data_IF_835746933829
#
_entry.id   IF_835746933829
#
_cell.length_a   1.000
_cell.length_b   1.000
_cell.length_c   1.000
_cell.angle_alpha   90.00
_cell.angle_beta   90.00
_cell.angle_gamma   90.00
#
_symmetry.space_group_name_H-M   'P 1'
#
loop_
_entity.id
_entity.type
_entity.pdbx_description
1 polymer ?
#
# COMPACT_ATOMS: atom_id res chain seq x y z
N UNK A 1 17.65 -5.92 5.51
CA UNK A 1 16.70 -5.81 6.49
C UNK A 1 16.12 -4.83 6.07
N UNK A 2 14.56 -5.16 5.47
CA UNK A 2 13.67 -3.88 5.24
C UNK A 2 13.11 -3.24 6.24
N UNK A 3 13.09 -1.79 6.34
CA UNK A 3 12.51 -1.51 7.68
C UNK A 3 10.85 -1.15 8.33
N UNK A 4 10.26 -0.83 8.83
CA UNK A 4 8.49 -0.92 8.53
C UNK A 4 8.24 0.22 8.12
N UNK A 5 9.07 1.22 8.45
CA UNK A 5 9.13 2.51 7.56
C UNK A 5 8.69 2.75 5.82
N UNK A 6 10.21 2.01 5.13
CA UNK A 6 10.31 1.84 4.51
C UNK A 6 9.49 0.95 3.60
N UNK A 7 8.79 -0.23 4.11
CA UNK A 7 7.93 -0.77 4.01
C UNK A 7 6.46 -0.46 3.39
N UNK A 8 6.75 0.87 4.20
CA UNK A 8 4.84 1.71 4.57
C UNK A 8 5.24 2.57 3.56
N UNK A 9 6.08 3.49 3.26
CA UNK A 9 6.31 4.11 2.25
C UNK A 9 6.32 3.75 0.33
N UNK A 10 6.15 2.25 0.71
CA UNK A 10 6.70 1.27 -0.78
C UNK A 10 4.81 1.29 -0.71
N UNK A 11 4.30 1.07 0.12
CA UNK A 11 2.95 0.12 0.25
C UNK A 11 2.00 2.02 -0.46
N UNK A 12 2.40 2.94 0.00
CA UNK A 12 1.87 4.20 0.02
C UNK A 12 2.73 4.78 -1.35
N UNK A 13 3.22 4.73 -1.59
CA UNK A 13 3.77 4.83 -3.55
C UNK A 13 3.03 3.82 -4.60
N UNK A 14 3.07 2.55 -4.37
CA UNK A 14 1.83 1.47 -5.14
C UNK A 14 1.02 2.12 -5.36
N UNK A 15 -0.26 2.22 -3.89
CA UNK A 15 -1.35 2.84 -3.84
C UNK A 15 -1.69 3.63 -4.61
N UNK A 16 -0.68 5.25 -4.71
CA UNK A 16 -0.79 6.45 -5.00
C UNK A 16 -0.43 6.08 -7.04
N UNK A 17 0.40 5.27 -7.29
CA UNK A 17 0.40 5.13 -8.36
C UNK A 17 -0.20 4.07 -8.99
N UNK A 18 -0.89 3.37 -8.57
CA UNK A 18 -2.29 2.52 -9.50
C UNK A 18 -3.13 3.12 -9.31
N UNK A 19 -3.87 4.02 -8.57
CA UNK A 19 -4.89 5.06 -8.54
C UNK A 19 -4.86 6.29 -9.57
N UNK A 20 -3.28 6.58 -10.08
CA UNK A 20 -2.92 7.63 -10.88
C UNK A 20 -2.83 7.07 -12.28
N UNK A 21 -1.96 5.93 -12.47
CA UNK A 21 -2.11 5.33 -13.69
C UNK A 21 -2.59 3.91 -13.35
N UNK A 22 -3.81 3.53 -13.74
CA UNK A 22 -3.90 1.90 -13.40
C UNK A 22 -3.36 0.82 -14.48
N UNK A 23 -3.44 1.49 -15.33
CA UNK A 23 -2.89 1.03 -16.95
C UNK A 23 -0.97 0.74 -16.77
N UNK A 24 -0.49 1.21 -16.45
CA UNK A 24 0.97 0.83 -15.54
C UNK A 24 1.11 -0.52 -14.75
N UNK A 25 -0.18 -0.85 -13.86
CA UNK A 25 0.14 -1.66 -13.11
C UNK A 25 -0.81 -2.59 -13.39
N UNK A 26 -0.27 -3.84 -14.27
CA UNK A 26 -1.08 -5.04 -14.33
C UNK A 26 -0.40 -6.24 -13.60
N UNK A 27 -0.95 -7.42 -13.87
CA UNK A 27 -0.88 -8.32 -12.52
C UNK A 27 1.15 -8.44 -12.86
N UNK A 28 1.68 -8.76 -13.70
CA UNK A 28 3.26 -8.52 -13.84
C UNK A 28 3.71 -7.35 -13.11
N UNK A 29 3.23 -6.17 -13.04
CA UNK A 29 4.41 -5.05 -12.24
C UNK A 29 4.02 -5.07 -11.10
N UNK A 30 2.75 -5.76 -10.92
CA UNK A 30 2.26 -6.08 -9.29
C UNK A 30 3.22 -7.27 -8.96
N UNK A 31 3.26 -8.57 -9.66
CA UNK A 31 4.67 -9.16 -9.27
C UNK A 31 5.89 -8.89 -9.29
N UNK A 32 6.78 -8.30 -9.51
CA UNK A 32 7.77 -7.25 -10.39
C UNK A 32 7.87 -6.55 -9.08
N UNK A 33 7.11 -5.71 -8.47
CA UNK A 33 7.20 -5.06 -6.94
C UNK A 33 7.23 -6.12 -6.13
N UNK A 34 6.42 -7.13 -5.78
CA UNK A 34 6.49 -8.18 -4.84
C UNK A 34 7.66 -8.63 -5.09
N UNK A 35 8.91 -9.25 -5.83
CA UNK A 35 9.44 -9.62 -5.93
C UNK A 35 11.04 -8.30 -5.69
N UNK A 36 10.83 -6.99 -5.84
CA UNK A 36 11.93 -6.41 -4.97
C UNK A 36 11.27 -6.19 -3.95
N UNK A 37 10.44 -6.12 -3.58
CA UNK A 37 10.12 -5.61 -1.92
C UNK A 37 10.59 -6.99 -1.32
N UNK A 38 10.86 -8.53 -1.98
CA UNK A 38 10.97 -9.61 -1.08
C UNK A 38 12.66 -9.74 -1.02
N UNK A 39 13.38 -8.86 -2.35
CA UNK A 39 14.55 -9.05 -2.08
C UNK A 39 15.60 -8.01 -0.76
N UNK A 40 14.90 -7.27 -0.32
CA UNK A 40 14.70 -6.52 0.62
C UNK A 40 14.85 -7.73 2.27
N UNK A 41 14.50 -8.47 2.02
CA UNK A 41 14.18 -9.43 2.78
C UNK A 41 13.23 -9.08 4.31
N UNK A 42 11.91 -8.79 4.04
CA UNK A 42 10.71 -8.32 5.02
C UNK A 42 11.02 -9.82 6.32
N UNK A 43 10.35 -9.87 7.52
CA UNK A 43 10.18 -10.49 7.83
C UNK A 43 8.57 -11.18 7.58
N UNK A 44 8.65 -12.88 7.72
CA UNK A 44 7.32 -13.96 7.72
C UNK A 44 6.00 -12.79 7.81
N UNK A 45 6.22 -11.78 8.70
CA UNK A 45 4.78 -11.14 9.39
C UNK A 45 4.69 -10.07 8.35
N UNK A 46 5.60 -9.37 8.14
CA UNK A 46 5.68 -8.11 6.97
C UNK A 46 5.10 -8.54 5.44
N UNK A 47 6.14 -10.15 5.33
CA UNK A 47 5.45 -10.82 4.29
C UNK A 47 3.70 -10.55 4.23
N UNK A 48 3.46 -11.11 5.67
CA UNK A 48 1.81 -11.36 5.24
C UNK A 48 0.94 -10.75 5.31
N UNK A 49 1.48 -8.90 5.62
CA UNK A 49 0.43 -8.30 5.86
C UNK A 49 1.03 -7.59 3.86
N UNK A 50 1.78 -7.61 3.74
CA UNK A 50 2.25 -6.69 2.17
C UNK A 50 1.57 -7.73 1.19
N UNK A 51 1.00 -9.21 1.16
CA UNK A 51 0.24 -9.93 0.12
C UNK A 51 -1.25 -9.28 0.73
N UNK A 52 -1.55 -8.69 1.87
CA UNK A 52 -2.77 -8.36 2.23
C UNK A 52 -2.86 -6.88 1.46
N UNK A 53 -1.67 -6.06 1.32
CA UNK A 53 -1.65 -4.50 0.12
C UNK A 53 -1.45 -4.69 -1.35
N UNK A 54 -0.87 -5.67 -1.52
CA UNK A 54 -0.75 -6.10 -2.91
C UNK A 54 -2.75 -6.86 -3.30
N UNK A 55 -2.83 -7.44 -2.50
CA UNK A 55 -4.34 -7.53 -3.30
C UNK A 55 -5.70 -6.48 -3.00
N UNK A 56 -5.08 -5.46 -2.43
CA UNK A 56 -6.05 -4.30 -2.53
C UNK A 56 -5.19 -3.27 -3.70
N UNK A 57 -4.42 -3.65 -4.18
CA UNK A 57 -3.35 -2.87 -4.99
C UNK A 57 -4.26 -3.17 -6.24
N UNK A 58 -4.58 -4.69 -6.30
CA UNK A 58 -4.49 -5.42 -7.22
C UNK A 58 -6.55 -4.92 -7.91
N UNK A 59 -6.69 -4.96 -6.81
CA UNK A 59 -8.69 -4.66 -6.95
C UNK A 59 -8.79 -2.78 -7.13
N UNK A 60 -7.71 -1.70 -6.52
CA UNK A 60 -7.86 -0.52 -7.17
C UNK A 60 -7.17 -0.36 -8.56
N UNK A 61 -6.25 -1.25 -8.93
CA UNK A 61 -6.24 -1.62 -10.42
C UNK A 61 -7.08 -1.66 -10.89
N UNK A 62 -8.06 -2.63 -10.58
CA UNK A 62 -9.23 -3.30 -11.68
C UNK A 62 -10.19 -2.25 -11.62
N UNK A 63 -10.56 -1.42 -10.42
CA UNK A 63 -11.09 -0.80 -10.18
C UNK A 63 -11.04 0.54 -11.34
N UNK A 64 -10.49 1.35 -11.45
CA UNK A 64 -9.24 2.55 -11.92
C UNK A 64 -9.62 2.32 -13.51
N UNK A 65 -8.83 0.77 -13.66
CA UNK A 65 -8.49 0.64 -15.00
C UNK A 65 -9.98 0.63 -16.41
N UNK A 66 -11.27 0.50 -14.94
CA UNK A 66 -12.90 0.60 -15.58
C UNK A 66 -12.71 2.11 -16.61
N UNK A 67 -12.99 2.02 -17.38
CA UNK A 67 -13.39 3.93 -18.44
C UNK A 67 -14.82 4.18 -17.88
N UNK A 68 -15.64 3.17 -16.75
CA UNK A 68 -16.90 3.74 -16.06
C UNK A 68 -16.17 4.67 -14.80
N UNK A 69 -14.96 4.48 -14.63
CA UNK A 69 -14.85 5.14 -13.51
C UNK A 69 -14.05 6.35 -13.56
N UNK A 70 -15.13 7.41 -13.86
CA UNK A 70 -14.29 8.39 -13.51
C UNK A 70 -14.43 9.57 -12.47
N UNK A 71 -13.24 9.36 -11.59
CA UNK A 71 -13.16 10.62 -10.63
C UNK A 71 -12.14 11.56 -10.97
N UNK A 72 -13.11 12.83 -11.05
CA UNK A 72 -12.09 14.00 -11.67
C UNK A 72 -11.49 14.50 -11.03
N UNK A 73 -11.59 14.34 -9.24
CA UNK A 73 -11.03 15.43 -8.01
C UNK A 73 -11.31 14.82 -6.90
N UNK A 74 -9.64 15.21 -6.29
CA UNK A 74 -9.22 14.28 -4.87
C UNK A 74 -8.06 13.95 -4.80
N UNK A 75 -7.48 13.92 -3.67
CA UNK A 75 -5.99 13.23 -3.09
C UNK A 75 -6.41 11.39 -3.50
N UNK A 76 -5.14 11.26 -3.64
CA UNK A 76 -4.88 9.66 -3.75
C UNK A 76 -5.39 8.88 -3.04
N UNK A 77 -5.70 9.54 -1.85
CA UNK A 77 -6.31 8.61 -0.60
C UNK A 77 -7.92 8.39 -0.68
N UNK A 78 -9.02 9.32 -1.76
CA UNK A 78 -10.02 9.50 -1.74
C UNK A 78 -10.14 8.58 -2.60
N UNK A 79 -9.12 8.36 -3.64
CA UNK A 79 -9.38 7.26 -4.58
C UNK A 79 -9.63 6.23 -4.29
N UNK A 80 -8.28 5.75 -2.99
CA UNK A 80 -8.16 4.87 -2.29
C UNK A 80 -9.52 4.04 -1.64
N UNK A 81 -10.38 5.25 -1.39
CA UNK A 81 -11.37 4.91 0.17
C UNK A 81 -12.41 4.55 -1.31
N UNK A 82 -12.55 5.13 -2.12
CA UNK A 82 -13.73 5.32 -3.21
C UNK A 82 -13.99 3.72 -3.85
N UNK A 83 -12.64 3.05 -4.18
CA UNK A 83 -12.55 1.64 -5.31
C UNK A 83 -12.52 0.63 -4.14
N UNK A 84 -12.35 0.70 -2.72
CA UNK A 84 -12.19 -0.42 -1.95
C UNK A 84 -12.93 -0.19 -0.60
N UNK A 85 -13.45 0.68 -0.46
CA UNK A 85 -14.71 1.26 0.63
C UNK A 85 -13.52 1.36 1.89
N UNK A 86 -14.31 1.54 2.88
CA UNK A 86 -14.04 1.68 4.25
C UNK A 86 -14.09 0.37 5.08
N UNK A 87 -12.51 0.03 5.14
CA UNK A 87 -11.24 0.65 5.11
C UNK A 87 -10.49 0.29 4.60
N UNK A 88 -9.71 0.43 3.36
CA UNK A 88 -8.71 0.12 2.94
C UNK A 88 -7.18 0.25 2.92
N UNK A 89 -7.41 1.20 4.58
CA UNK A 89 -6.19 1.42 5.10
C UNK A 89 -5.70 0.70 6.13
N UNK A 90 -6.58 -0.65 6.34
CA UNK A 90 -6.25 -1.53 7.53
C UNK A 90 -5.08 -2.64 7.17
N UNK A 91 -4.80 -2.64 6.34
CA UNK A 91 -3.73 -3.67 6.17
C UNK A 91 -2.27 -2.78 6.19
N UNK A 92 -2.06 -1.51 5.74
CA UNK A 92 -1.24 -0.30 6.26
C UNK A 92 -1.40 0.02 7.83
N UNK A 93 -2.30 -0.04 8.25
CA UNK A 93 -2.53 0.04 10.06
C UNK A 93 -1.68 -1.31 11.10
N UNK A 94 -2.20 -2.38 10.24
CA UNK A 94 -1.88 -3.34 10.78
C UNK A 94 0.09 -3.58 10.28
N UNK A 95 0.15 -3.11 9.30
CA UNK A 95 1.83 -2.53 9.07
C UNK A 95 2.49 -2.01 9.96
N UNK A 96 2.38 -0.66 10.20
CA UNK A 96 2.73 -0.03 10.99
C UNK A 96 2.27 -0.07 12.90
N UNK A 97 1.30 -0.77 12.69
CA UNK A 97 1.39 -1.36 14.54
C UNK A 97 2.31 -2.50 14.37
N UNK A 98 2.69 -3.78 13.70
CA UNK A 98 3.52 -4.29 13.77
C UNK A 98 5.40 -3.47 13.93
N UNK A 99 5.42 -2.51 13.36
CA UNK A 99 6.55 -1.68 13.55
C UNK A 99 7.00 -1.25 15.11
N UNK A 100 6.00 -0.48 15.10
CA UNK A 100 5.59 -0.09 16.72
C UNK A 100 5.88 -1.12 17.86
N UNK A 101 5.37 -2.26 17.47
CA UNK A 101 5.34 -3.27 18.90
C UNK A 101 6.61 -4.47 18.34
N UNK A 102 7.70 -4.27 17.51
CA UNK A 102 8.79 -4.96 16.91
C UNK A 102 9.89 -3.99 16.84
N UNK A 103 10.14 -2.56 16.49
CA UNK A 103 11.27 -1.51 16.19
C UNK A 103 10.42 -0.72 16.43
N UNK A 104 9.94 -0.09 17.49
CA UNK A 104 9.38 1.10 17.74
C UNK A 104 11.04 2.56 17.78
N UNK A 105 10.28 3.40 16.57
CA UNK A 105 11.08 4.40 16.62
C UNK A 105 10.35 5.94 16.61
N UNK A 106 11.14 6.99 16.95
CA UNK A 106 10.23 8.43 16.97
C UNK A 106 9.65 8.13 15.46
N UNK A 107 10.35 8.32 14.41
CA UNK A 107 10.38 8.92 13.33
C UNK A 107 8.86 7.74 12.61
N UNK A 108 8.78 6.44 13.16
CA UNK A 108 7.75 5.62 12.96
C UNK A 108 6.57 6.23 13.76
N UNK A 109 6.83 6.48 14.64
CA UNK A 109 5.83 7.21 15.70
C UNK A 109 5.04 8.31 14.79
N UNK A 110 5.94 9.15 14.49
CA UNK A 110 5.54 10.64 13.63
C UNK A 110 4.71 10.44 12.13
N UNK A 111 5.31 9.30 12.11
CA UNK A 111 4.49 9.32 10.13
C UNK A 111 3.17 8.24 10.56
N UNK A 112 2.91 7.23 12.04
CA UNK A 112 1.94 6.95 12.23
C UNK A 112 0.87 7.99 12.69
N UNK A 113 1.39 8.70 13.11
CA UNK A 113 0.56 9.96 13.65
C UNK A 113 0.17 10.90 13.50
N UNK A 114 0.54 11.21 11.68
CA UNK A 114 0.39 11.85 10.96
C UNK A 114 -0.90 11.01 9.90
N UNK A 115 -0.75 10.16 9.37
CA UNK A 115 -1.49 9.40 8.80
C UNK A 115 -2.43 8.75 9.43
N UNK A 116 -3.15 8.38 10.69
CA UNK A 116 -3.93 7.76 11.06
C UNK A 116 -4.76 7.92 11.95
#
# INVERSE_FOLDING_TARGET
>A
MSSTLSLLAAVERLYQQVVTDPAAWHPRALADWAEEIAADGPTKEQTRLLRRCLRVAGKLQRHWIDSANTVTAGDWRSRVDVAVGVPAWRPTLDLARLGLESEPSQALFDEVAERF
#
